data_IF_459812604296
#
_entry.id   IF_459812604296
#
_cell.length_a   1.000
_cell.length_b   1.000
_cell.length_c   1.000
_cell.angle_alpha   90.00
_cell.angle_beta   90.00
_cell.angle_gamma   90.00
#
_symmetry.space_group_name_H-M   'P 1'
#
loop_
_entity.id
_entity.type
_entity.pdbx_description
1 polymer ?
#
# COMPACT_ATOMS: atom_id res chain seq x y z
N UNK A 1 -13.41 16.22 -45.85
CA UNK A 1 -14.03 15.13 -45.21
C UNK A 1 -14.42 15.12 -43.76
N UNK A 2 -15.21 16.10 -42.73
CA UNK A 2 -14.93 16.15 -41.48
C UNK A 2 -15.48 14.98 -40.77
N UNK A 3 -14.75 13.83 -40.40
CA UNK A 3 -15.37 12.89 -39.59
C UNK A 3 -15.67 13.05 -38.33
N UNK A 4 -17.06 12.88 -38.22
CA UNK A 4 -18.06 12.98 -37.24
C UNK A 4 -17.59 13.00 -35.86
N UNK A 5 -17.76 14.02 -35.30
CA UNK A 5 -17.07 14.04 -33.71
C UNK A 5 -18.08 12.76 -32.85
N UNK A 6 -17.40 11.94 -32.63
CA UNK A 6 -18.02 10.98 -31.79
C UNK A 6 -18.24 11.44 -30.29
N UNK A 7 -18.93 11.37 -29.42
CA UNK A 7 -18.80 11.92 -27.84
C UNK A 7 -18.20 10.59 -27.54
N UNK A 8 -17.17 11.10 -26.39
CA UNK A 8 -17.28 10.23 -25.36
C UNK A 8 -17.67 10.47 -24.03
N UNK A 9 -19.00 9.87 -23.64
CA UNK A 9 -19.43 10.13 -22.82
C UNK A 9 -18.57 9.93 -21.37
N UNK A 10 -18.50 10.69 -20.37
CA UNK A 10 -17.76 10.29 -19.37
C UNK A 10 -17.97 9.27 -18.86
N UNK A 11 -16.88 8.41 -18.19
CA UNK A 11 -16.82 7.01 -17.70
C UNK A 11 -18.02 7.81 -15.88
N UNK A 12 -18.89 6.36 -16.56
CA UNK A 12 -19.73 6.65 -15.18
C UNK A 12 -19.24 6.75 -14.25
N UNK A 13 -19.93 7.57 -12.87
CA UNK A 13 -19.43 7.51 -11.39
C UNK A 13 -19.09 5.64 -10.73
N UNK A 14 -20.08 5.14 -11.35
CA UNK A 14 -19.87 3.39 -11.15
C UNK A 14 -17.66 2.79 -11.02
N UNK A 15 -17.71 3.06 -12.40
CA UNK A 15 -16.27 3.01 -12.64
C UNK A 15 -14.85 3.67 -11.93
N UNK A 16 -15.39 4.94 -11.70
CA UNK A 16 -14.33 5.81 -10.86
C UNK A 16 -14.11 5.02 -9.26
N UNK A 17 -15.35 4.87 -9.04
CA UNK A 17 -15.54 3.82 -7.57
C UNK A 17 -15.03 2.65 -7.44
N UNK A 18 -13.92 1.82 -8.45
CA UNK A 18 -13.73 0.93 -8.69
C UNK A 18 -12.34 1.06 -8.53
N UNK A 19 -11.78 1.51 -9.41
CA UNK A 19 -10.25 1.59 -9.07
C UNK A 19 -10.00 2.30 -7.16
N UNK A 20 -10.63 3.38 -6.59
CA UNK A 20 -10.80 3.85 -5.12
C UNK A 20 -10.94 2.56 -4.11
N UNK A 21 -11.78 1.73 -4.72
CA UNK A 21 -12.41 0.35 -3.60
C UNK A 21 -11.30 -0.95 -4.07
N UNK A 22 -10.87 -0.65 -4.96
CA UNK A 22 -9.41 -1.88 -5.19
C UNK A 22 -8.39 -1.60 -4.32
N UNK A 23 -8.07 0.26 -4.12
CA UNK A 23 -7.14 0.31 -3.56
C UNK A 23 -6.86 0.00 -2.22
N UNK A 24 -8.35 0.51 -1.69
CA UNK A 24 -8.50 -0.20 -0.30
C UNK A 24 -8.81 -1.15 0.37
N UNK A 25 -9.31 -1.84 -0.78
CA UNK A 25 -9.47 -3.45 -0.12
C UNK A 25 -7.82 -3.81 -0.54
N UNK A 26 -6.78 -3.89 -1.08
CA UNK A 26 -5.55 -3.90 -0.77
C UNK A 26 -4.59 -4.05 0.37
N UNK A 27 -5.13 -2.43 0.75
CA UNK A 27 -4.18 -2.18 1.64
C UNK A 27 -5.28 -2.81 2.99
N UNK A 28 -5.79 -3.15 3.08
CA UNK A 28 -6.83 -3.80 4.15
C UNK A 28 -6.34 -4.99 3.89
N UNK A 29 -6.11 -6.16 2.99
CA UNK A 29 -5.38 -7.30 3.16
C UNK A 29 -4.42 -7.32 3.27
N UNK A 30 -3.20 -6.99 3.70
CA UNK A 30 -2.18 -6.68 3.29
C UNK A 30 -1.87 -6.79 5.19
N UNK A 31 -2.62 -5.69 5.94
CA UNK A 31 -2.98 -5.23 6.92
C UNK A 31 -3.27 -6.60 7.82
N UNK A 32 -4.65 -7.62 7.29
CA UNK A 32 -5.03 -8.67 7.92
C UNK A 32 -4.12 -9.44 7.99
N UNK A 33 -2.69 -9.66 6.71
CA UNK A 33 -1.68 -10.97 7.01
C UNK A 33 -0.78 -10.46 7.81
N UNK A 34 -0.55 -9.63 7.53
CA UNK A 34 0.72 -8.53 9.01
C UNK A 34 0.20 -9.22 10.18
N UNK A 35 -1.36 -9.09 10.66
CA UNK A 35 -1.71 -9.05 11.96
C UNK A 35 -2.09 -10.71 12.48
N UNK A 36 -1.91 -11.30 11.78
CA UNK A 36 -1.90 -12.70 11.98
C UNK A 36 -0.97 -13.19 12.60
N UNK A 37 0.17 -13.47 11.95
CA UNK A 37 1.43 -13.95 12.33
C UNK A 37 2.12 -13.73 13.59
N UNK A 38 1.52 -13.03 14.61
CA UNK A 38 2.30 -12.82 16.16
C UNK A 38 1.34 -13.64 17.43
N UNK A 39 -0.07 -14.48 16.96
CA UNK A 39 -1.03 -14.72 17.67
C UNK A 39 -0.52 -16.12 18.79
N UNK A 40 0.25 -16.88 18.01
CA UNK A 40 0.26 -18.19 18.54
C UNK A 40 1.78 -18.93 19.33
N UNK A 41 2.42 -17.88 19.47
CA UNK A 41 3.67 -18.22 20.50
C UNK A 41 3.09 -17.88 22.04
N UNK A 42 2.14 -18.48 22.35
CA UNK A 42 2.05 -18.59 23.93
C UNK A 42 3.03 -19.31 25.19
N UNK A 43 3.81 -18.45 25.73
CA UNK A 43 4.52 -18.93 26.52
C UNK A 43 4.01 -19.11 27.63
N UNK A 44 4.14 -19.91 28.57
CA UNK A 44 3.71 -19.74 29.82
C UNK A 44 4.68 -18.87 30.82
N UNK A 45 4.42 -17.83 30.82
CA UNK A 45 5.32 -16.69 31.03
C UNK A 45 4.60 -16.15 32.75
N UNK A 46 5.05 -16.78 33.64
CA UNK A 46 4.22 -16.18 35.22
C UNK A 46 4.71 -15.33 35.75
N UNK A 47 5.95 -14.03 35.13
CA UNK A 47 6.35 -13.25 36.01
C UNK A 47 6.18 -12.09 34.32
N UNK A 48 5.87 -12.40 33.41
CA UNK A 48 5.24 -11.48 32.39
C UNK A 48 4.10 -11.79 31.42
N UNK A 49 2.93 -11.80 32.80
CA UNK A 49 1.23 -11.65 32.21
C UNK A 49 1.36 -10.51 31.63
N UNK A 50 1.87 -9.40 31.91
CA UNK A 50 1.86 -7.53 31.76
C UNK A 50 2.10 -7.76 30.11
N UNK A 51 3.55 -8.41 30.08
CA UNK A 51 4.35 -8.26 28.74
C UNK A 51 2.94 -8.88 27.46
N UNK A 52 3.06 -10.42 27.89
CA UNK A 52 1.93 -11.07 27.09
C UNK A 52 0.51 -10.22 26.89
N UNK A 53 0.22 -9.92 27.86
CA UNK A 53 -1.18 -8.88 27.80
C UNK A 53 -1.04 -8.07 26.58
N UNK A 54 0.36 -6.86 26.71
CA UNK A 54 0.32 -5.90 26.01
C UNK A 54 0.52 -6.13 24.52
N UNK A 55 1.22 -7.31 24.34
CA UNK A 55 1.43 -7.99 23.07
C UNK A 55 0.45 -8.04 22.37
N UNK A 56 -0.65 -8.73 23.20
CA UNK A 56 -2.18 -9.47 22.77
C UNK A 56 -2.50 -8.55 22.11
N UNK A 57 -2.97 -7.08 22.93
CA UNK A 57 -3.84 -6.23 22.29
C UNK A 57 -3.06 -5.65 21.71
N UNK A 58 -1.93 -5.16 21.09
CA UNK A 58 -0.59 -4.89 20.26
C UNK A 58 -0.89 -5.35 18.72
N UNK A 59 -1.21 -6.72 18.98
CA UNK A 59 -1.74 -7.72 17.98
C UNK A 59 -3.00 -7.34 17.23
N UNK A 60 -3.53 -7.37 17.97
CA UNK A 60 -5.33 -7.31 17.59
C UNK A 60 -5.41 -5.87 17.33
N UNK A 61 -4.85 -4.87 16.84
CA UNK A 61 -4.74 -3.11 16.98
C UNK A 61 -4.92 -3.45 14.94
N UNK A 62 -5.48 -2.41 14.86
CA UNK A 62 -6.19 -2.18 13.00
C UNK A 62 -4.36 -1.46 12.60
N UNK A 63 -3.82 -1.75 11.94
CA UNK A 63 -2.47 -1.26 11.35
C UNK A 63 -2.33 0.16 10.90
N UNK A 64 -3.87 0.09 10.12
CA UNK A 64 -3.97 1.40 9.69
C UNK A 64 -4.87 2.79 10.05
N UNK A 65 -6.29 2.04 11.17
CA UNK A 65 -6.65 2.79 11.86
C UNK A 65 -6.35 2.89 13.21
N UNK A 66 -5.81 2.47 13.98
CA UNK A 66 -5.10 2.40 15.47
C UNK A 66 -3.82 2.81 15.37
N UNK A 67 -3.87 3.99 16.74
CA UNK A 67 -2.32 4.77 16.39
C UNK A 67 -1.28 3.94 17.88
N UNK A 68 -0.56 3.52 17.09
CA UNK A 68 0.24 2.54 17.53
C UNK A 68 1.86 3.31 18.51
N UNK A 69 1.72 3.33 19.72
CA UNK A 69 2.31 4.19 20.39
C UNK A 69 3.81 3.02 21.18
N UNK A 70 4.78 3.73 21.39
CA UNK A 70 5.66 2.92 22.05
C UNK A 70 6.03 3.04 23.87
N UNK A 71 4.59 2.78 23.99
CA UNK A 71 4.45 3.33 25.54
C UNK A 71 4.76 1.73 26.16
N UNK A 72 5.59 1.92 26.77
CA UNK A 72 5.87 0.31 27.67
C UNK A 72 5.58 0.46 28.86
N UNK A 73 5.19 -0.43 29.33
CA UNK A 73 4.42 -1.00 31.08
C UNK A 73 5.55 -1.74 31.58
N UNK A 74 5.57 -2.76 30.59
CA UNK A 74 6.60 -3.93 31.87
C UNK A 74 8.01 -3.18 32.47
N UNK A 75 8.91 -3.49 33.17
CA UNK A 75 9.97 -3.60 33.73
C UNK A 75 11.25 -4.41 33.46
N UNK A 76 12.63 -3.97 33.46
CA UNK A 76 13.63 -5.18 33.44
C UNK A 76 13.90 -5.43 31.84
N UNK A 77 14.45 -6.58 31.83
CA UNK A 77 14.29 -7.10 30.47
C UNK A 77 12.81 -7.23 29.60
N UNK A 78 12.25 -7.32 30.39
CA UNK A 78 10.26 -7.42 30.02
C UNK A 78 10.30 -6.01 28.73
N UNK A 79 10.53 -5.37 29.52
CA UNK A 79 10.87 -3.60 28.45
C UNK A 79 11.78 -3.45 27.55
N UNK A 80 12.63 -4.10 27.36
CA UNK A 80 13.55 -4.29 26.01
C UNK A 80 12.18 -5.22 25.33
N UNK A 81 12.00 -6.35 25.39
CA UNK A 81 11.36 -6.67 24.65
C UNK A 81 10.06 -6.24 24.24
N UNK A 82 9.16 -5.35 25.04
CA UNK A 82 7.73 -4.87 24.92
C UNK A 82 8.31 -4.10 23.70
N UNK A 83 9.23 -3.41 23.82
CA UNK A 83 9.81 -1.70 23.55
C UNK A 83 10.09 -2.59 21.82
N UNK A 84 10.57 -3.36 21.61
CA UNK A 84 10.75 -4.08 20.10
C UNK A 84 9.66 -5.11 19.60
N UNK A 85 9.17 -5.45 20.21
CA UNK A 85 7.70 -5.70 19.69
C UNK A 85 7.04 -4.54 19.39
N UNK A 86 7.47 -3.56 20.13
CA UNK A 86 6.18 -2.44 19.98
C UNK A 86 6.13 -1.80 19.05
N UNK A 87 7.58 -1.40 18.68
CA UNK A 87 8.90 -0.63 17.60
C UNK A 87 8.50 -1.57 15.84
N UNK A 88 8.29 -3.34 15.89
CA UNK A 88 7.75 -3.88 14.89
C UNK A 88 6.23 -3.31 13.90
N UNK A 89 5.43 -3.55 15.15
CA UNK A 89 4.45 -2.84 14.81
C UNK A 89 4.02 -1.13 14.46
N UNK A 90 4.58 -0.72 14.80
CA UNK A 90 4.76 0.62 15.30
C UNK A 90 5.22 1.30 13.96
N UNK A 91 6.39 0.45 13.36
CA UNK A 91 7.00 0.79 11.97
C UNK A 91 6.50 0.45 10.53
N UNK A 92 5.76 -1.07 10.90
CA UNK A 92 4.87 -1.77 10.34
C UNK A 92 3.31 -0.61 10.08
N UNK A 93 2.86 -0.24 10.85
CA UNK A 93 1.51 0.64 10.85
C UNK A 93 2.03 2.08 10.29
N UNK A 94 3.09 2.66 10.97
CA UNK A 94 3.92 3.82 9.98
C UNK A 94 3.98 3.81 8.19
N UNK A 95 4.67 2.43 7.78
CA UNK A 95 4.53 1.74 6.36
C UNK A 95 3.20 1.93 5.60
N UNK A 96 2.10 0.83 6.13
CA UNK A 96 0.84 0.90 5.91
C UNK A 96 0.22 2.04 6.21
N UNK A 97 -0.01 2.48 6.61
CA UNK A 97 -0.43 4.13 6.57
C UNK A 97 -0.15 5.15 5.67
N UNK A 98 1.11 5.03 5.52
CA UNK A 98 2.12 5.46 4.01
C UNK A 98 1.32 4.90 3.00
N UNK A 99 0.94 4.11 2.91
CA UNK A 99 0.83 3.36 1.28
C UNK A 99 -0.35 4.15 1.08
N UNK A 100 -1.36 3.68 2.09
CA UNK A 100 -2.85 3.76 2.37
C UNK A 100 -3.24 5.45 2.19
N UNK A 101 -2.00 6.12 2.42
CA UNK A 101 -2.33 8.24 2.27
C UNK A 101 -2.16 8.55 0.86
N UNK A 102 -1.15 7.49 0.02
CA UNK A 102 -0.56 7.66 -1.50
C UNK A 102 -1.98 7.51 -2.36
N UNK A 103 -2.01 6.08 -1.85
CA UNK A 103 -3.80 5.61 -2.74
C UNK A 103 -5.02 5.94 -2.70
N UNK A 104 -5.04 6.35 -1.58
CA UNK A 104 -6.31 7.21 -1.14
C UNK A 104 -6.52 8.51 -1.64
N UNK A 105 -5.34 9.28 -1.80
CA UNK A 105 -5.08 10.62 -2.27
C UNK A 105 -6.41 10.90 -3.35
N UNK A 106 -7.35 12.25 -3.08
CA UNK A 106 -8.05 12.28 -3.92
C UNK A 106 -7.38 12.91 -5.26
N UNK A 107 -6.08 13.15 -4.98
CA UNK A 107 -5.41 14.04 -6.80
C UNK A 107 -5.21 12.76 -7.71
N UNK A 108 -4.78 12.01 -6.80
CA UNK A 108 -4.57 10.56 -7.74
C UNK A 108 -5.74 9.87 -8.30
N UNK A 109 -6.85 9.88 -7.46
CA UNK A 109 -7.95 9.35 -7.65
C UNK A 109 -8.34 10.14 -9.02
N UNK A 110 -8.27 11.76 -8.85
CA UNK A 110 -8.85 12.50 -9.98
C UNK A 110 -7.94 12.60 -10.96
N UNK A 111 -7.08 11.99 -11.53
CA UNK A 111 -6.07 12.79 -12.43
C UNK A 111 -6.50 12.73 -13.70
N UNK A 112 -7.60 11.96 -14.36
CA UNK A 112 -8.55 11.55 -15.44
C UNK A 112 -9.54 12.42 -15.13
N UNK A 113 -9.95 12.60 -14.07
CA UNK A 113 -11.62 13.19 -13.90
C UNK A 113 -11.35 14.76 -15.19
N UNK A 114 -12.34 15.23 -15.45
CA UNK A 114 -12.76 16.21 -16.59
C UNK A 114 -12.01 17.64 -15.60
N UNK A 115 -12.50 17.40 -14.54
CA UNK A 115 -12.34 19.05 -13.89
C UNK A 115 -10.66 19.41 -14.14
N UNK A 116 -9.90 17.88 -13.29
CA UNK A 116 -8.48 17.99 -13.33
C UNK A 116 -7.89 18.45 -14.51
N UNK A 117 -8.22 17.46 -15.82
CA UNK A 117 -8.01 17.68 -17.45
C UNK A 117 -7.52 18.94 -17.69
N UNK A 118 -8.99 19.69 -17.37
CA UNK A 118 -9.31 21.03 -17.89
C UNK A 118 -8.40 22.23 -17.12
N UNK A 119 -8.04 21.97 -15.82
CA UNK A 119 -7.14 22.34 -15.13
C UNK A 119 -5.85 22.29 -15.46
N UNK A 120 -5.14 21.56 -15.86
CA UNK A 120 -3.94 20.79 -15.49
C UNK A 120 -3.47 21.07 -17.39
N UNK A 121 -4.30 21.12 -18.42
CA UNK A 121 -3.68 21.42 -19.67
C UNK A 121 -3.09 22.93 -19.61
N UNK A 122 -2.37 23.24 -21.12
CA UNK A 122 -1.79 21.57 -21.86
C UNK A 122 -0.77 21.27 -21.43
N UNK A 123 -0.03 21.66 -20.23
CA UNK A 123 1.23 20.90 -19.66
C UNK A 123 0.69 19.45 -19.14
N UNK A 124 0.52 19.07 -18.41
CA UNK A 124 -0.51 18.11 -17.58
C UNK A 124 0.87 17.69 -16.52
N UNK A 125 1.43 19.15 -15.82
CA UNK A 125 2.70 18.83 -15.50
C UNK A 125 2.09 18.76 -13.46
N UNK A 126 1.06 19.20 -13.01
CA UNK A 126 0.76 18.41 -11.61
C UNK A 126 -0.04 16.90 -11.67
N UNK A 127 -0.45 16.36 -12.19
CA UNK A 127 -0.79 15.10 -13.23
C UNK A 127 0.32 14.26 -12.61
N UNK A 128 1.55 14.17 -13.65
CA UNK A 128 2.80 14.01 -13.88
C UNK A 128 3.66 13.89 -12.35
N UNK A 129 3.60 15.03 -12.05
CA UNK A 129 4.08 15.46 -10.38
C UNK A 129 3.55 14.17 -9.55
N UNK A 130 2.19 14.26 -9.34
CA UNK A 130 1.23 13.45 -8.64
C UNK A 130 1.64 11.79 -8.70
N UNK A 131 1.60 11.53 -10.06
CA UNK A 131 1.99 9.96 -10.39
C UNK A 131 2.99 9.99 -9.95
N UNK A 132 4.26 10.54 -9.99
CA UNK A 132 5.23 10.14 -9.74
C UNK A 132 5.76 10.41 -8.38
N UNK A 133 5.41 10.95 -7.75
CA UNK A 133 5.46 11.26 -6.06
C UNK A 133 4.58 10.29 -5.75
N UNK A 134 3.21 9.86 -5.73
CA UNK A 134 2.70 8.33 -5.64
C UNK A 134 4.07 7.32 -5.76
N UNK A 135 4.33 7.21 -6.95
CA UNK A 135 5.21 6.20 -7.43
C UNK A 135 6.25 5.82 -6.38
N UNK A 136 7.05 6.67 -6.46
CA UNK A 136 8.64 6.70 -5.42
C UNK A 136 7.91 7.05 -3.55
N UNK A 137 6.95 7.00 -3.17
CA UNK A 137 6.33 7.27 -1.85
C UNK A 137 5.75 5.30 -1.67
N UNK A 138 5.13 4.57 -2.29
CA UNK A 138 4.74 3.98 -2.58
C UNK A 138 5.74 2.47 -2.85
N UNK A 139 6.67 2.72 -3.50
CA UNK A 139 8.25 1.97 -3.39
C UNK A 139 8.80 1.81 -2.23
N UNK A 140 9.30 3.20 -1.84
CA UNK A 140 9.77 3.75 -0.32
C UNK A 140 9.34 2.78 0.93
N UNK A 141 7.67 3.05 0.91
CA UNK A 141 6.68 2.11 1.88
C UNK A 141 6.81 0.63 1.82
N UNK A 142 6.78 0.18 0.33
CA UNK A 142 7.03 -1.41 0.15
C UNK A 142 8.13 -2.13 0.62
N UNK A 143 9.42 -1.28 0.39
CA UNK A 143 10.72 -1.57 0.41
C UNK A 143 11.09 -1.52 2.10
N UNK A 144 10.28 -0.48 2.75
CA UNK A 144 10.53 -0.86 4.56
C UNK A 144 10.01 -1.80 5.05
N UNK A 145 8.62 -2.29 4.28
CA UNK A 145 8.33 -3.08 4.78
C UNK A 145 8.63 -4.84 4.65
N UNK A 146 8.86 -4.86 3.28
CA UNK A 146 10.17 -5.86 2.80
C UNK A 146 11.40 -5.81 3.93
N UNK A 147 11.87 -4.79 3.66
CA UNK A 147 13.10 -5.06 4.87
C UNK A 147 12.99 -5.45 6.14
N UNK A 148 11.75 -4.66 6.75
CA UNK A 148 11.48 -4.79 8.21
C UNK A 148 10.90 -6.51 8.45
N UNK A 149 10.66 -6.64 7.52
CA UNK A 149 10.11 -8.68 7.74
C UNK A 149 11.42 -9.47 7.52
N UNK A 150 12.69 -8.81 7.31
CA UNK A 150 13.89 -9.68 6.91
C UNK A 150 14.21 -9.98 8.32
N UNK A 151 14.95 -11.20 8.42
CA UNK A 151 15.12 -11.76 9.27
C UNK A 151 16.97 -11.27 9.92
N UNK A 152 17.26 -10.19 9.52
CA UNK A 152 18.24 -9.50 9.54
C UNK A 152 17.18 -8.18 10.60
N UNK A 153 16.26 -7.49 10.07
CA UNK A 153 15.72 -6.39 10.80
C UNK A 153 15.43 -6.73 11.88
N UNK A 154 14.57 -8.02 11.82
CA UNK A 154 13.87 -8.65 13.07
C UNK A 154 14.90 -9.20 14.24
N UNK A 155 15.93 -9.28 13.65
CA UNK A 155 16.73 -9.73 14.77
C UNK A 155 17.34 -8.64 15.72
N UNK A 156 17.51 -7.67 15.08
CA UNK A 156 17.99 -6.21 15.39
C UNK A 156 17.23 -4.98 16.17
N UNK A 157 16.02 -5.65 16.29
CA UNK A 157 14.83 -5.00 16.96
C UNK A 157 15.58 -4.90 18.22
N UNK A 158 16.12 -5.59 19.09
CA UNK A 158 16.24 -5.97 21.03
C UNK A 158 18.06 -5.81 20.38
N UNK A 159 18.40 -5.61 21.39
CA UNK A 159 20.06 -5.63 21.43
C UNK A 159 20.29 -6.68 22.48
N UNK A 160 20.82 -7.22 22.71
CA UNK A 160 21.04 -8.56 23.58
C UNK A 160 22.28 -8.01 24.65
N UNK A 161 22.66 -7.18 24.31
CA UNK A 161 24.02 -7.11 25.16
C UNK A 161 23.60 -6.19 26.10
N UNK A 162 22.10 -5.17 25.49
CA UNK A 162 21.33 -4.50 27.00
C UNK A 162 20.54 -5.62 28.51
N UNK A 163 20.47 -6.78 27.77
CA UNK A 163 19.60 -7.32 28.83
C UNK A 163 20.29 -8.27 29.63
N UNK A 164 19.81 -8.09 31.06
CA UNK A 164 20.74 -8.84 31.99
C UNK A 164 20.67 -10.20 32.16
N UNK A 165 19.64 -11.10 31.86
CA UNK A 165 19.38 -12.12 30.96
C UNK A 165 19.17 -12.64 29.55
N UNK A 166 20.30 -11.94 28.88
CA UNK A 166 20.58 -11.91 27.21
C UNK A 166 19.68 -13.28 26.88
N UNK A 167 20.42 -14.15 27.29
CA UNK A 167 20.44 -15.63 26.24
C UNK A 167 18.11 -15.57 26.31
N UNK A 168 17.73 -15.92 27.73
CA UNK A 168 16.27 -16.02 27.91
C UNK A 168 15.64 -15.22 27.19
N UNK A 169 15.72 -13.63 27.25
CA UNK A 169 14.95 -12.54 26.60
C UNK A 169 15.02 -12.37 25.61
N UNK A 170 16.04 -12.65 25.12
CA UNK A 170 16.55 -12.68 23.41
C UNK A 170 15.89 -14.07 22.86
N UNK A 171 15.81 -14.73 23.20
CA UNK A 171 15.03 -16.19 22.75
C UNK A 171 13.56 -15.92 22.95
N UNK A 172 13.10 -15.14 24.33
CA UNK A 172 11.19 -14.56 24.14
C UNK A 172 11.56 -13.94 23.19
N UNK A 173 12.33 -13.16 23.19
CA UNK A 173 11.76 -11.78 21.98
C UNK A 173 11.27 -12.78 20.38
N UNK A 174 12.04 -13.40 20.33
CA UNK A 174 12.11 -14.31 19.09
C UNK A 174 11.22 -15.41 18.79
N UNK A 175 11.35 -15.91 20.07
CA UNK A 175 9.68 -16.83 19.95
C UNK A 175 8.46 -15.87 19.76
N UNK A 176 8.18 -14.48 19.89
CA UNK A 176 7.39 -13.79 20.08
C UNK A 176 6.95 -13.63 19.33
N UNK A 177 7.64 -13.59 17.59
CA UNK A 177 7.86 -12.88 16.35
C UNK A 177 8.74 -13.17 15.39
N UNK A 178 9.29 -14.34 15.65
CA UNK A 178 10.05 -14.89 14.61
C UNK A 178 10.30 -16.66 14.91
N UNK A 179 9.15 -17.47 15.11
CA UNK A 179 9.14 -19.06 15.46
C UNK A 179 9.58 -19.38 13.73
N UNK A 180 9.48 -20.56 13.49
CA UNK A 180 9.84 -21.26 12.40
C UNK A 180 8.55 -20.75 11.76
N UNK A 181 7.28 -20.92 11.75
CA UNK A 181 6.18 -20.92 11.25
C UNK A 181 6.16 -19.81 10.46
N UNK A 182 6.51 -18.26 11.31
CA UNK A 182 7.03 -16.73 11.22
C UNK A 182 7.65 -16.91 9.96
N UNK A 183 9.05 -17.29 9.81
CA UNK A 183 9.33 -17.35 9.14
C UNK A 183 9.20 -17.83 7.60
N UNK A 184 8.55 -18.81 7.15
CA UNK A 184 7.82 -18.98 5.91
C UNK A 184 6.73 -17.71 5.57
N UNK A 185 6.09 -17.55 6.48
CA UNK A 185 4.67 -16.38 6.39
C UNK A 185 5.29 -15.05 6.22
N UNK A 186 6.79 -14.31 6.80
CA UNK A 186 7.32 -13.48 6.38
C UNK A 186 8.04 -13.53 5.01
N UNK A 187 8.50 -14.81 4.49
CA UNK A 187 8.62 -14.81 3.23
C UNK A 187 7.63 -14.81 1.94
N UNK A 188 6.74 -15.24 2.36
CA UNK A 188 5.52 -14.90 2.06
C UNK A 188 4.99 -13.72 1.94
N UNK A 189 5.33 -12.86 2.77
CA UNK A 189 4.91 -11.51 2.90
C UNK A 189 5.85 -10.85 2.05
N UNK A 190 7.06 -10.80 2.19
CA UNK A 190 7.99 -10.08 1.10
C UNK A 190 7.54 -9.61 -0.38
N UNK A 191 7.46 -11.75 -0.71
CA UNK A 191 6.89 -12.06 -2.04
C UNK A 191 5.51 -11.35 -2.38
N UNK A 192 4.70 -11.37 -1.55
CA UNK A 192 3.25 -10.53 -2.16
C UNK A 192 3.41 -8.97 -1.85
N UNK A 193 4.16 -8.37 -1.14
CA UNK A 193 4.77 -6.51 -1.05
C UNK A 193 4.99 -6.46 -2.88
N UNK A 194 6.06 -7.32 -3.00
CA UNK A 194 6.93 -7.63 -4.05
C UNK A 194 6.14 -7.62 -5.71
N UNK A 195 5.10 -8.52 -5.36
CA UNK A 195 3.98 -8.68 -6.55
C UNK A 195 3.36 -7.40 -6.74
N UNK A 196 2.50 -6.87 -5.48
CA UNK A 196 1.84 -5.59 -5.24
C UNK A 196 2.44 -4.70 -5.60
N UNK A 197 3.83 -4.18 -5.04
CA UNK A 197 4.88 -3.23 -5.81
C UNK A 197 4.75 -3.01 -7.48
N UNK A 198 5.12 -4.27 -7.92
CA UNK A 198 5.36 -4.92 -9.31
C UNK A 198 3.85 -4.37 -9.77
N UNK A 199 2.28 -4.57 -9.35
CA UNK A 199 1.01 -4.51 -10.05
C UNK A 199 0.75 -2.78 -9.98
N UNK A 200 1.13 -2.36 -8.44
CA UNK A 200 1.12 -1.03 -8.48
C UNK A 200 1.83 0.13 -9.58
N UNK A 201 3.06 -0.09 -9.58
CA UNK A 201 3.89 0.29 -10.61
C UNK A 201 3.63 0.41 -12.24
N UNK A 202 3.03 -0.82 -12.30
CA UNK A 202 2.31 -1.06 -13.89
C UNK A 202 0.85 -0.10 -13.95
N UNK A 203 0.36 0.23 -12.65
CA UNK A 203 -0.80 0.84 -12.44
C UNK A 203 -0.71 1.85 -13.13
N UNK A 204 0.55 2.88 -12.02
CA UNK A 204 0.95 3.99 -12.28
C UNK A 204 1.84 4.74 -13.68
N UNK A 205 2.55 3.48 -14.43
CA UNK A 205 2.94 3.97 -15.36
C UNK A 205 2.24 3.98 -16.47
N UNK A 206 1.19 3.32 -16.96
CA UNK A 206 -0.31 2.99 -17.28
C UNK A 206 -0.89 4.69 -17.69
N UNK A 207 -1.26 5.22 -16.04
CA UNK A 207 -1.88 6.19 -15.65
C UNK A 207 -0.50 7.37 -16.28
N UNK A 208 0.69 7.39 -16.13
CA UNK A 208 1.77 8.28 -16.53
C UNK A 208 1.32 8.38 -18.14
N UNK A 209 1.26 7.22 -18.80
CA UNK A 209 1.15 6.98 -20.38
C UNK A 209 -0.25 7.59 -21.25
N UNK A 210 -1.15 7.47 -20.16
CA UNK A 210 -2.23 7.96 -20.62
C UNK A 210 -2.16 9.24 -20.21
N UNK A 211 -1.65 10.08 -19.61
CA UNK A 211 -1.79 11.79 -19.41
C UNK A 211 -1.09 12.26 -20.48
N UNK A 212 0.28 11.58 -20.61
CA UNK A 212 1.24 11.91 -22.00
C UNK A 212 0.71 11.95 -23.10
N UNK A 213 0.07 10.95 -23.57
CA UNK A 213 -0.84 10.94 -24.61
C UNK A 213 -1.79 12.03 -24.68
N UNK A 214 -2.62 12.10 -23.66
CA UNK A 214 -3.66 13.24 -23.57
C UNK A 214 -2.56 14.81 -24.09
N UNK A 215 -1.65 14.95 -23.15
CA UNK A 215 -0.75 16.07 -23.38
C UNK A 215 -0.35 16.02 -24.84
N UNK A 216 0.37 15.43 -25.57
CA UNK A 216 0.38 15.04 -26.53
C UNK A 216 -0.50 15.59 -27.78
N UNK A 217 -1.87 15.31 -27.92
CA UNK A 217 -3.25 15.35 -28.36
C UNK A 217 -3.99 16.47 -28.01
N UNK A 218 -3.31 17.33 -27.17
CA UNK A 218 -4.14 18.37 -26.48
C UNK A 218 -4.65 19.19 -27.26
N UNK A 219 -4.09 19.94 -28.69
CA UNK A 219 -4.74 20.64 -29.67
C UNK A 219 -5.95 20.08 -30.63
N UNK A 220 -5.71 18.69 -30.37
CA UNK A 220 -6.61 17.67 -31.11
C UNK A 220 -8.18 17.20 -30.21
N UNK A 221 -7.90 17.88 -28.98
CA UNK A 221 -9.13 17.29 -28.08
C UNK A 221 -9.59 18.59 -27.91
N UNK A 222 -10.59 18.64 -27.94
CA UNK A 222 -12.22 19.46 -27.57
C UNK A 222 -12.76 19.12 -25.83
N UNK A 223 -12.53 20.18 -24.99
CA UNK A 223 -12.61 19.83 -23.51
C UNK A 223 -13.86 20.45 -23.45
N UNK A 224 -15.89 19.65 -23.32
CA UNK A 224 -16.51 20.82 -23.28
C UNK A 224 -17.57 19.65 -22.79
N UNK A 225 -19.18 20.07 -22.07
CA UNK A 225 -19.83 19.43 -21.50
C UNK A 225 -19.54 17.93 -20.72
N UNK A 226 -18.13 18.12 -19.83
CA UNK A 226 -17.32 17.47 -19.18
C UNK A 226 -17.06 15.94 -20.11
N UNK A 227 -17.29 16.21 -21.11
CA UNK A 227 -16.77 15.01 -22.25
C UNK A 227 -15.47 15.77 -23.13
N UNK A 228 -14.58 14.73 -23.37
CA UNK A 228 -13.32 14.67 -24.25
C UNK A 228 -14.10 14.44 -25.40
N UNK A 229 -14.08 15.40 -26.81
CA UNK A 229 -13.60 14.82 -27.89
C UNK A 229 -13.02 15.11 -28.68
N UNK A 230 -12.32 14.16 -29.34
CA UNK A 230 -11.64 13.77 -30.18
C UNK A 230 -11.19 14.19 -31.83
N UNK A 231 -10.56 14.70 -32.32
CA UNK A 231 -10.86 15.05 -34.03
C UNK A 231 -10.19 13.73 -34.54
N UNK A 232 -9.83 12.96 -34.03
CA UNK A 232 -9.46 11.53 -34.91
C UNK A 232 -9.94 10.41 -33.69
N UNK A 233 -10.36 9.76 -34.88
CA UNK A 233 -11.36 8.36 -34.24
C UNK A 233 -10.47 7.64 -33.86
N UNK A 234 -9.02 7.67 -34.47
CA UNK A 234 -7.48 6.41 -34.14
C UNK A 234 -7.43 7.10 -32.89
N UNK A 235 -7.31 8.66 -32.34
CA UNK A 235 -6.95 8.97 -31.15
C UNK A 235 -8.24 8.71 -29.90
N UNK A 236 -9.15 8.59 -30.26
CA UNK A 236 -10.19 8.10 -29.54
C UNK A 236 -10.10 6.75 -28.96
N UNK A 237 -9.55 5.98 -30.01
CA UNK A 237 -9.76 4.52 -29.68
C UNK A 237 -8.47 4.05 -28.56
N UNK A 238 -7.36 4.84 -29.16
CA UNK A 238 -6.06 4.90 -28.15
C UNK A 238 -6.63 5.40 -26.49
N UNK A 239 -7.48 6.28 -26.62
CA UNK A 239 -7.41 7.12 -25.15
C UNK A 239 -8.21 5.69 -24.31
N UNK A 240 -9.39 5.08 -25.40
CA UNK A 240 -10.22 4.05 -24.33
C UNK A 240 -9.54 2.48 -24.44
N UNK A 241 -8.55 2.87 -25.20
CA UNK A 241 -7.81 1.13 -25.16
C UNK A 241 -6.97 1.83 -23.52
N UNK A 242 -6.32 2.64 -23.37
CA UNK A 242 -5.16 3.16 -22.01
C UNK A 242 -6.02 2.86 -20.77
N UNK A 243 -7.88 3.08 -20.94
CA UNK A 243 -8.56 3.13 -19.88
C UNK A 243 -9.26 1.55 -19.41
N UNK A 244 -9.30 1.09 -21.02
CA UNK A 244 -9.30 -0.59 -20.48
C UNK A 244 -8.51 -1.34 -19.74
N UNK A 245 -7.17 -0.90 -20.30
CA UNK A 245 -5.44 -1.13 -19.82
C UNK A 245 -5.78 -1.18 -18.11
N UNK A 246 -6.00 0.34 -18.09
CA UNK A 246 -6.09 0.79 -16.76
C UNK A 246 -6.98 -0.19 -16.07
N UNK A 247 -8.15 -0.24 -15.99
CA UNK A 247 -9.32 -1.26 -15.36
C UNK A 247 -9.17 -2.69 -15.58
N UNK A 248 -8.29 -3.26 -16.35
CA UNK A 248 -7.47 -4.67 -16.12
C UNK A 248 -7.19 -4.57 -15.39
N UNK A 249 -5.74 -3.92 -15.18
CA UNK A 249 -4.84 -3.87 -14.18
C UNK A 249 -5.42 -3.64 -12.79
N UNK A 250 -6.71 -2.84 -12.64
CA UNK A 250 -6.47 -2.53 -11.44
C UNK A 250 -7.61 -3.82 -10.82
N UNK A 251 -8.83 -4.95 -11.89
CA UNK A 251 -8.94 -6.13 -11.22
C UNK A 251 -7.99 -7.24 -10.95
N UNK A 252 -6.84 -6.83 -11.76
CA UNK A 252 -5.70 -7.81 -11.45
C UNK A 252 -5.13 -7.80 -9.94
N UNK A 253 -4.46 -6.52 -9.83
CA UNK A 253 -4.90 -6.15 -8.11
C UNK A 253 -5.64 -6.69 -7.42
N UNK A 254 -6.94 -6.43 -7.28
CA UNK A 254 -7.75 -6.82 -6.61
C UNK A 254 -8.19 -8.02 -6.34
N UNK A 255 -8.04 -8.74 -7.68
CA UNK A 255 -7.95 -10.48 -7.28
C UNK A 255 -6.20 -11.10 -7.22
N UNK A 256 -5.60 -10.81 -6.80
CA UNK A 256 -4.34 -10.69 -5.92
C UNK A 256 -4.39 -10.69 -4.80
N UNK A 257 -4.84 -9.16 -4.17
CA UNK A 257 -5.58 -8.70 -3.13
C UNK A 257 -6.30 -9.74 -2.30
N UNK A 258 -7.24 -9.95 -2.75
CA UNK A 258 -8.12 -11.71 -2.63
C UNK A 258 -7.38 -12.68 -2.39
N UNK A 259 -6.28 -13.05 -2.73
CA UNK A 259 -5.67 -14.33 -2.76
C UNK A 259 -4.90 -14.13 -1.31
N UNK A 260 -4.92 -13.20 -0.75
CA UNK A 260 -3.98 -12.97 0.66
C UNK A 260 -4.55 -12.93 1.60
N UNK A 261 -6.07 -12.84 1.31
CA UNK A 261 -7.19 -12.50 2.33
C UNK A 261 -7.56 -14.20 2.85
N UNK A 262 -7.64 -15.69 1.76
CA UNK A 262 -8.15 -16.44 1.97
C UNK A 262 -6.82 -17.34 2.51
#
# INVERSE_FOLDING_TARGET
MVEQNQNITEESPKKRKTLKVVLLSIVGAIGLLLAIIIILAVIDLKQEEVLKQEIINYSNMDLIQDDYSIKVKTKGDCAYVEEAVKSYYKKLSDNMKGINKYLSNDELNNVLSYQNLVQDRPSFKNSKQTIKNTKENINKYIDNINNLVSEKTIKSLIDKEKLDDGDYYYDLYLQLIYTDQDKEDYKEIAKNMTDLKKSLNKSLDKLSETVEFLKKKDKNIEYKNSNLYFDYKSDLNKYRKYLEELEKIGQEITSEGEKITT
#
